data_IF_620932422103
#
_entry.id   IF_620932422103
#
_cell.length_a   1.000
_cell.length_b   1.000
_cell.length_c   1.000
_cell.angle_alpha   90.00
_cell.angle_beta   90.00
_cell.angle_gamma   90.00
#
_symmetry.space_group_name_H-M   'P 1'
#
loop_
_entity.id
_entity.type
_entity.pdbx_description
1 polymer ?
#
# COMPACT_ATOMS: atom_id res chain seq x y z
N UNK A 1 9.48 6.00 -13.25
CA UNK A 1 8.23 6.55 -11.64
C UNK A 1 9.28 6.49 -10.68
N UNK A 2 9.15 7.39 -9.62
CA UNK A 2 9.90 7.17 -8.25
C UNK A 2 8.67 7.37 -6.66
N UNK A 3 7.45 6.90 -7.56
CA UNK A 3 6.07 6.90 -6.09
C UNK A 3 5.38 5.83 -7.05
N UNK A 4 5.01 4.85 -6.29
CA UNK A 4 3.92 3.66 -6.42
C UNK A 4 2.89 3.78 -5.75
N UNK A 5 2.18 2.80 -6.07
CA UNK A 5 0.77 2.29 -5.41
C UNK A 5 0.51 1.37 -4.46
N UNK A 6 0.43 0.74 -3.86
CA UNK A 6 0.32 -0.72 -3.80
C UNK A 6 -1.40 -0.77 -2.81
N UNK A 7 -1.89 -1.66 -3.63
CA UNK A 7 -3.28 -2.17 -2.56
C UNK A 7 -3.30 -3.56 -2.23
N UNK A 8 -3.71 -3.31 -1.00
CA UNK A 8 -3.55 -4.90 -0.42
C UNK A 8 -4.50 -4.99 0.08
N UNK A 9 -5.56 -5.80 -0.33
CA UNK A 9 -6.65 -6.52 -0.21
C UNK A 9 -6.70 -7.80 0.79
N UNK A 10 -6.48 -7.47 2.20
CA UNK A 10 -6.28 -8.76 3.30
C UNK A 10 -7.81 -8.86 4.16
N UNK A 11 -7.53 -10.10 3.99
CA UNK A 11 -8.66 -11.06 4.30
C UNK A 11 -8.39 -11.93 5.61
N UNK A 12 -9.04 -11.53 6.58
CA UNK A 12 -8.85 -12.20 8.08
C UNK A 12 -10.14 -12.82 8.64
N UNK A 13 -10.60 -13.88 8.12
CA UNK A 13 -11.88 -14.75 8.71
C UNK A 13 -13.17 -14.13 8.08
N UNK A 14 -13.48 -13.14 9.18
CA UNK A 14 -14.96 -12.53 8.66
C UNK A 14 -14.30 -11.35 8.13
N UNK A 15 -13.33 -10.31 8.23
CA UNK A 15 -12.78 -9.47 8.16
C UNK A 15 -12.22 -9.04 6.78
N UNK A 16 -12.56 -7.84 6.02
CA UNK A 16 -12.15 -8.07 4.51
C UNK A 16 -11.15 -6.25 5.21
N UNK A 17 -10.25 -6.31 4.94
CA UNK A 17 -9.71 -4.97 4.47
C UNK A 17 -8.93 -4.36 3.36
N UNK A 18 -9.40 -3.32 2.53
CA UNK A 18 -8.49 -2.69 1.54
C UNK A 18 -7.60 -1.52 2.17
N UNK A 19 -6.06 -1.74 1.95
CA UNK A 19 -5.16 -0.77 2.24
C UNK A 19 -4.60 -0.16 0.78
N UNK A 20 -4.15 1.03 1.01
CA UNK A 20 -3.53 1.85 0.01
C UNK A 20 -2.25 2.25 1.00
N UNK A 21 -0.96 2.01 0.05
CA UNK A 21 0.04 2.84 0.48
C UNK A 21 0.71 3.15 -0.90
N UNK A 22 1.35 4.57 -0.34
CA UNK A 22 2.63 5.07 -1.31
C UNK A 22 3.96 4.81 -1.13
N UNK A 23 4.54 4.56 -1.87
CA UNK A 23 5.72 3.97 -1.97
C UNK A 23 6.65 4.94 -2.35
N UNK A 24 8.14 5.20 -1.95
CA UNK A 24 8.79 6.00 -2.82
C UNK A 24 10.03 5.28 -3.32
N UNK A 25 10.71 5.13 -4.56
CA UNK A 25 12.11 5.05 -4.56
C UNK A 25 13.19 5.82 -3.73
N UNK A 26 13.64 5.11 -3.23
CA UNK A 26 14.80 6.47 -2.00
C UNK A 26 16.22 6.03 -2.47
N UNK A 27 16.56 4.95 -3.28
CA UNK A 27 17.69 4.83 -3.80
C UNK A 27 17.13 3.85 -5.36
N UNK A 28 18.60 3.33 -5.73
CA UNK A 28 18.93 1.87 -6.97
C UNK A 28 18.15 0.82 -6.46
N UNK A 29 18.07 0.56 -4.79
CA UNK A 29 17.71 -0.68 -4.89
C UNK A 29 16.74 -0.65 -3.51
N UNK A 30 16.58 0.73 -2.69
CA UNK A 30 15.82 0.97 -1.63
C UNK A 30 14.60 1.53 -1.79
N UNK A 31 13.51 1.06 -1.72
CA UNK A 31 12.05 1.59 -1.31
C UNK A 31 11.28 1.57 0.05
N UNK A 32 10.43 2.77 0.33
CA UNK A 32 9.94 2.51 1.36
C UNK A 32 8.67 2.93 1.65
N UNK A 33 7.49 3.21 2.50
CA UNK A 33 6.67 3.14 2.21
C UNK A 33 6.49 4.54 2.77
N UNK A 34 5.37 5.67 2.74
CA UNK A 34 5.69 7.36 2.87
C UNK A 34 4.66 7.91 3.86
N UNK A 35 3.51 6.85 3.58
CA UNK A 35 2.43 6.93 3.85
C UNK A 35 1.08 5.63 3.76
N UNK A 36 -0.15 5.23 4.39
CA UNK A 36 -0.97 4.16 4.27
C UNK A 36 -2.31 4.87 4.29
N UNK A 37 -3.52 4.30 4.06
CA UNK A 37 -4.72 4.71 4.30
C UNK A 37 -5.70 3.01 4.11
N UNK A 38 -6.64 2.97 5.08
CA UNK A 38 -7.40 2.04 4.55
C UNK A 38 -8.66 2.71 3.21
N UNK A 39 -8.70 2.11 2.55
CA UNK A 39 -9.04 2.56 1.27
C UNK A 39 -11.05 2.15 1.43
N UNK A 40 -12.10 2.52 0.23
CA UNK A 40 -12.59 1.84 0.19
C UNK A 40 -12.46 0.33 -0.37
N UNK A 41 -13.94 -0.56 0.09
CA UNK A 41 -13.63 -1.59 0.07
C UNK A 41 -14.85 -1.79 -1.99
N UNK A 42 -14.11 -1.90 -2.81
CA UNK A 42 -15.17 -1.46 -4.39
C UNK A 42 -16.55 -2.70 -4.25
#
# INVERSE_FOLDING_TARGET
SNYFWLRSDITVNEIELTMNSLIVRMGPQHFSVIWHQTGESE
#
